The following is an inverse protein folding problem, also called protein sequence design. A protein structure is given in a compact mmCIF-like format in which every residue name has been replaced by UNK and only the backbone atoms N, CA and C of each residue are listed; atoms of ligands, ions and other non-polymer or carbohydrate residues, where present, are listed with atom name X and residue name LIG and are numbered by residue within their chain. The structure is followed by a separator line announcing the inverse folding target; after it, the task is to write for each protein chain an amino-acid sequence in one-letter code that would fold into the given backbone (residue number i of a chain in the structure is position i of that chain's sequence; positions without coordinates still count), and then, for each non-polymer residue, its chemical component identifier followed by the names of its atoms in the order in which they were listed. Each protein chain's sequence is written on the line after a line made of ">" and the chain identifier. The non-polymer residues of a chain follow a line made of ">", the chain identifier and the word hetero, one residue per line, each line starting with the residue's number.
data_IF_509236689905
#
_entry.id   IF_509236689905
#
_cell.length_a   1.000
_cell.length_b   1.000
_cell.length_c   1.000
_cell.angle_alpha   90.00
_cell.angle_beta   90.00
_cell.angle_gamma   90.00
#
_symmetry.space_group_name_H-M   'P 1'
#
loop_
_entity.id
_entity.type
_entity.pdbx_description
1 polymer ?
#
# COMPACT_ATOMS: atom_id res chain seq x y z
N UNK A 1 23.53 -5.17 26.82
CA UNK A 1 22.97 -5.11 25.26
C UNK A 1 22.30 -3.91 24.82
N UNK A 2 22.14 -2.95 24.57
CA UNK A 2 21.92 -1.96 24.07
C UNK A 2 20.63 -2.44 22.21
N UNK A 3 19.19 -2.92 22.89
CA UNK A 3 18.49 -3.29 21.71
C UNK A 3 17.96 -2.17 21.07
N UNK A 4 19.32 -1.98 20.07
CA UNK A 4 18.52 -1.51 18.41
C UNK A 4 17.26 -1.94 17.96
N UNK A 5 16.42 -1.14 18.22
CA UNK A 5 15.13 -0.96 17.75
C UNK A 5 15.67 -1.04 15.82
N UNK A 6 14.83 -1.83 15.32
CA UNK A 6 15.19 -2.36 14.10
C UNK A 6 14.35 -1.19 13.25
N UNK A 7 15.63 -0.08 12.84
CA UNK A 7 14.37 0.89 12.07
C UNK A 7 14.99 0.19 10.43
N UNK A 8 14.16 0.77 9.41
CA UNK A 8 14.14 0.41 8.25
C UNK A 8 15.13 1.30 7.85
N UNK A 9 16.48 1.25 7.36
CA UNK A 9 17.35 2.05 6.12
C UNK A 9 16.51 3.29 5.75
N UNK A 10 17.05 4.51 5.37
CA UNK A 10 16.70 5.62 4.91
C UNK A 10 16.10 5.22 3.59
N UNK A 11 16.76 4.46 2.47
CA UNK A 11 16.54 4.21 1.43
C UNK A 11 15.27 3.68 1.31
N UNK A 12 14.96 2.41 2.12
CA UNK A 12 14.11 1.75 1.88
C UNK A 12 12.61 2.18 2.57
N UNK A 13 12.89 2.90 3.87
CA UNK A 13 11.68 3.81 4.15
C UNK A 13 11.11 4.58 2.88
N UNK A 14 12.26 5.51 2.39
CA UNK A 14 12.01 6.59 1.19
C UNK A 14 11.29 6.03 0.17
N UNK A 15 11.60 5.14 -0.21
CA UNK A 15 11.34 4.23 -1.23
C UNK A 15 9.82 3.35 -0.96
N UNK A 16 9.81 2.95 0.27
CA UNK A 16 7.98 2.64 0.27
C UNK A 16 7.44 4.07 0.19
N UNK A 17 7.58 5.08 0.60
CA UNK A 17 6.76 6.12 1.27
C UNK A 17 6.43 6.89 -0.46
N UNK A 18 7.71 7.49 -1.34
CA UNK A 18 7.72 7.62 -2.50
C UNK A 18 6.65 6.61 -3.40
N UNK A 19 7.04 5.12 -3.41
CA UNK A 19 5.84 4.12 -4.28
C UNK A 19 4.24 4.46 -3.98
N UNK A 20 4.67 4.30 -2.16
CA UNK A 20 3.33 4.50 -1.76
C UNK A 20 2.52 5.96 -2.33
N UNK A 21 2.79 6.56 -2.38
CA UNK A 21 2.23 8.06 -2.34
C UNK A 21 2.17 8.22 -3.67
N UNK A 22 3.50 7.42 -4.67
CA UNK A 22 2.76 7.79 -5.94
C UNK A 22 1.31 7.08 -6.54
N UNK A 23 1.70 5.87 -5.81
CA UNK A 23 0.32 4.72 -5.98
C UNK A 23 -0.84 5.35 -5.47
N UNK A 24 -1.07 6.06 -4.64
CA UNK A 24 -2.34 6.48 -3.88
C UNK A 24 -2.71 7.65 -4.96
N UNK A 25 -1.90 8.81 -5.16
CA UNK A 25 -1.86 9.77 -5.80
C UNK A 25 -2.21 9.61 -7.44
N UNK A 26 -1.86 8.78 -8.01
CA UNK A 26 -2.21 8.37 -9.63
C UNK A 26 -3.58 7.44 -9.27
N UNK A 27 -3.86 6.54 -8.42
CA UNK A 27 -4.99 6.06 -8.49
C UNK A 27 -6.10 6.88 -7.90
N UNK A 28 -6.28 7.97 -7.39
CA UNK A 28 -7.23 8.90 -6.75
C UNK A 28 -7.27 9.78 -8.34
N UNK A 29 -5.95 10.73 -8.88
CA UNK A 29 -6.23 11.20 -9.97
C UNK A 29 -7.13 10.64 -11.15
N UNK A 30 -6.87 8.86 -11.54
CA UNK A 30 -7.17 8.57 -12.41
C UNK A 30 -8.94 8.19 -12.33
N UNK A 31 -9.19 7.87 -10.75
CA UNK A 31 -10.71 8.08 -10.59
C UNK A 31 -11.82 9.16 -10.45
N UNK A 32 -10.70 10.14 -9.75
CA UNK A 32 -11.46 11.84 -11.01
C UNK A 32 -11.51 11.91 -11.62
N UNK A 33 -10.66 11.73 -12.94
CA UNK A 33 -10.77 11.95 -14.02
C UNK A 33 -11.60 10.81 -15.13
N UNK A 34 -11.77 9.34 -14.29
CA UNK A 34 -12.51 8.53 -15.26
C UNK A 34 -14.13 8.88 -14.72
N UNK A 35 -14.80 9.42 -13.71
CA UNK A 35 -15.92 9.22 -13.11
C UNK A 35 -16.54 11.10 -13.25
N UNK A 36 -15.54 12.20 -13.57
CA UNK A 36 -15.50 13.30 -13.99
C UNK A 36 -15.91 13.71 -15.38
N UNK A 37 -15.85 12.56 -16.17
CA UNK A 37 -16.36 12.77 -17.60
C UNK A 37 -17.71 12.71 -17.48
N UNK A 38 -18.49 13.25 -18.66
CA UNK A 38 -19.60 12.61 -19.57
C UNK A 38 -19.88 11.85 -19.56
N UNK A 39 -20.89 10.91 -20.23
CA UNK A 39 -21.07 9.86 -20.71
C UNK A 39 -20.89 9.95 -22.52
N UNK A 40 -20.40 9.50 -22.84
CA UNK A 40 -20.11 9.54 -24.63
C UNK A 40 -18.70 10.19 -24.19
N UNK A 41 -18.27 10.97 -23.68
CA UNK A 41 -16.79 11.91 -24.26
C UNK A 41 -15.66 11.19 -23.94
N UNK A 42 -15.09 11.26 -24.49
CA UNK A 42 -13.61 10.85 -24.71
C UNK A 42 -12.66 10.93 -23.67
N UNK A 43 -12.17 9.58 -23.17
CA UNK A 43 -11.46 9.81 -21.87
C UNK A 43 -10.42 10.98 -21.86
N UNK A 44 -10.15 11.31 -20.78
CA UNK A 44 -9.42 12.54 -19.89
C UNK A 44 -7.51 12.19 -20.56
N UNK A 45 -7.16 12.89 -21.54
CA UNK A 45 -5.75 12.53 -21.68
C UNK A 45 -4.87 11.97 -20.74
N UNK A 46 -4.59 12.40 -19.52
CA UNK A 46 -4.35 12.32 -18.51
C UNK A 46 -4.88 10.89 -17.73
N UNK A 47 -5.53 10.17 -18.19
CA UNK A 47 -6.04 8.74 -17.71
C UNK A 47 -4.83 8.10 -17.94
N UNK A 48 -4.30 7.74 -19.18
CA UNK A 48 -2.79 6.73 -19.62
C UNK A 48 -1.76 7.28 -18.82
N UNK A 49 -1.62 8.86 -18.62
CA UNK A 49 -0.42 8.57 -17.75
C UNK A 49 -0.75 8.63 -16.64
N UNK A 50 -1.74 8.45 -15.86
CA UNK A 50 -1.74 8.39 -14.33
C UNK A 50 -1.46 6.53 -14.49
N UNK A 51 -2.43 5.82 -15.42
CA UNK A 51 -2.04 4.37 -15.41
C UNK A 51 -0.81 3.82 -15.97
N UNK A 52 -0.27 4.50 -16.31
CA UNK A 52 1.37 4.40 -16.49
C UNK A 52 2.31 4.70 -15.27
N UNK A 53 2.04 5.81 -14.43
CA UNK A 53 2.46 5.92 -13.46
C UNK A 53 2.50 4.91 -12.34
N UNK A 54 1.33 4.72 -12.54
CA UNK A 54 0.63 3.86 -11.49
C UNK A 54 1.42 2.43 -11.71
N UNK A 55 1.16 1.92 -13.02
CA UNK A 55 1.78 0.68 -13.07
C UNK A 55 3.35 0.61 -12.73
N UNK A 56 4.04 1.81 -13.17
CA UNK A 56 5.31 1.57 -12.95
C UNK A 56 5.72 1.80 -11.19
N UNK A 57 4.79 2.77 -10.28
CA UNK A 57 5.13 2.40 -9.04
C UNK A 57 4.68 0.96 -8.51
N UNK A 58 3.58 0.59 -8.99
CA UNK A 58 3.41 -1.01 -8.70
C UNK A 58 4.60 -1.81 -8.61
N UNK A 59 5.20 -1.56 -9.82
CA UNK A 59 6.89 -2.71 -9.71
C UNK A 59 7.51 -1.77 -8.24
N UNK A 60 7.68 -1.38 -7.95
CA UNK A 60 8.35 -0.10 -7.31
C UNK A 60 7.99 -0.99 -5.64
N UNK A 61 6.56 -0.90 -5.58
CA UNK A 61 6.15 -1.27 -4.84
C UNK A 61 5.83 -2.83 -3.78
N UNK A 62 5.60 -3.36 -4.85
CA UNK A 62 6.10 -5.33 -5.43
C UNK A 62 7.19 -5.33 -4.62
N UNK A 63 8.82 -4.67 -5.37
CA UNK A 63 9.74 -5.07 -4.88
C UNK A 63 10.11 -4.47 -3.35
N UNK A 64 9.78 -3.30 -3.12
CA UNK A 64 9.67 -3.35 -1.80
C UNK A 64 8.91 -4.19 -0.57
N UNK A 65 7.62 -4.17 -0.56
CA UNK A 65 7.27 -5.90 -0.19
C UNK A 65 8.04 -6.85 -0.11
N UNK A 66 8.44 -7.24 -1.36
CA UNK A 66 9.67 -8.43 -0.76
C UNK A 66 10.91 -7.88 -0.04
N UNK A 67 11.40 -6.83 0.08
CA UNK A 67 12.22 -6.36 1.01
C UNK A 67 12.22 -6.46 2.39
N UNK A 68 10.29 -5.78 1.96
CA UNK A 68 9.94 -5.54 3.93
C UNK A 68 9.64 -7.22 4.07
N UNK A 69 9.22 -8.01 3.94
CA UNK A 69 9.14 -9.43 3.97
C UNK A 69 10.42 -10.14 4.69
N UNK A 70 11.55 -9.74 4.18
CA UNK A 70 12.82 -10.37 4.35
C UNK A 70 13.44 -9.74 5.37
N UNK A 71 13.16 -8.10 5.65
CA UNK A 71 14.27 -7.96 6.44
C UNK A 71 13.25 -7.29 7.73
N UNK A 72 11.72 -6.75 6.88
CA UNK A 72 11.31 -6.26 8.41
C UNK A 72 10.29 -6.62 9.21
N UNK A 73 9.11 -7.46 8.50
CA UNK A 73 8.60 -8.36 9.16
C UNK A 73 8.91 -9.50 10.16
N UNK A 74 10.24 -10.40 9.56
CA UNK A 74 10.54 -11.34 10.37
C UNK A 74 10.88 -10.84 12.25
N UNK A 75 11.67 -9.40 11.54
CA UNK A 75 12.10 -8.52 13.18
C UNK A 75 11.23 -8.29 13.69
N UNK A 76 9.85 -7.64 13.34
CA UNK A 76 9.06 -7.31 13.56
C UNK A 76 8.15 -7.93 14.70
N UNK A 77 8.12 -9.19 13.99
CA UNK A 77 7.42 -10.79 14.87
C UNK A 77 8.18 -10.92 16.04
N UNK A 78 9.82 -10.82 15.98
CA UNK A 78 10.62 -11.55 16.90
C UNK A 78 10.34 -10.21 17.83
N UNK A 79 10.65 -8.80 18.06
CA UNK A 79 10.51 -7.72 18.66
C UNK A 79 8.97 -7.94 19.24
N UNK A 80 8.09 -7.84 18.66
CA UNK A 80 6.52 -8.04 18.91
C UNK A 80 5.99 -8.94 19.94
N UNK A 81 6.62 -10.30 19.68
CA UNK A 81 6.63 -11.65 20.99
C UNK A 81 6.06 -11.43 22.01
N UNK A 82 6.43 -9.72 22.56
CA UNK A 82 6.12 -9.71 24.29
C UNK A 82 4.88 -9.17 23.67
N UNK A 83 4.06 -9.30 25.20
CA UNK A 83 2.67 -8.91 25.48
C UNK A 83 2.60 -7.73 25.19
N UNK A 84 3.61 -6.67 25.88
CA UNK A 84 3.55 -5.01 25.56
C UNK A 84 3.45 -4.54 24.13
N UNK A 85 3.57 -5.47 22.78
CA UNK A 85 3.57 -5.04 21.39
C UNK A 85 2.75 -5.60 20.51
N UNK A 86 1.74 -6.16 21.28
CA UNK A 86 1.82 -7.78 20.21
C UNK A 86 0.41 -6.62 19.25
N UNK A 87 -0.24 -5.61 19.85
CA UNK A 87 -0.82 -4.79 19.18
C UNK A 87 0.27 -4.29 17.53
N UNK A 88 1.12 -4.29 17.80
CA UNK A 88 2.05 -3.44 16.63
C UNK A 88 1.80 -4.76 15.65
N UNK A 89 2.35 -6.17 16.30
CA UNK A 89 1.82 -7.01 15.22
C UNK A 89 0.55 -7.74 14.41
N UNK A 90 -0.71 -7.06 14.93
CA UNK A 90 -1.62 -7.11 14.48
C UNK A 90 -1.59 -5.97 13.26
N UNK A 91 -1.22 -5.21 13.23
CA UNK A 91 -1.15 -3.76 12.47
C UNK A 91 -0.31 -4.00 11.37
N UNK A 92 0.72 -4.71 11.63
CA UNK A 92 1.49 -5.51 10.68
C UNK A 92 1.40 -6.51 9.94
N UNK A 93 -0.11 -7.14 10.10
CA UNK A 93 0.01 -8.22 9.58
C UNK A 93 -1.37 -7.83 8.96
N UNK A 94 -2.44 -6.86 9.28
CA UNK A 94 -2.84 -6.38 8.55
C UNK A 94 -2.50 -5.58 7.60
N UNK A 95 -1.24 -4.68 7.41
CA UNK A 95 -0.80 -4.42 6.00
C UNK A 95 -0.31 -5.47 5.15
N UNK A 96 0.53 -6.53 5.42
CA UNK A 96 0.61 -7.18 4.56
C UNK A 96 -0.62 -8.27 4.15
N UNK A 97 -1.45 -8.23 4.77
CA UNK A 97 -3.19 -8.70 4.32
C UNK A 97 -3.38 -7.86 2.93
N UNK A 98 -3.40 -6.30 3.21
CA UNK A 98 -3.48 -5.15 2.42
C UNK A 98 -3.01 -5.31 1.37
N UNK A 99 -1.39 -5.08 1.21
CA UNK A 99 -0.60 -5.10 0.20
C UNK A 99 -0.85 -6.75 -0.71
N UNK A 100 -1.07 -7.90 -0.06
CA UNK A 100 -1.25 -9.08 -0.86
C UNK A 100 -2.85 -8.89 -1.52
N UNK A 101 -3.67 -8.34 -1.18
CA UNK A 101 -5.17 -7.97 -1.56
C UNK A 101 -5.08 -7.15 -2.66
N UNK A 102 -3.81 -5.65 -2.63
CA UNK A 102 -3.71 -4.88 -3.57
C UNK A 102 -2.87 -5.51 -4.75
N UNK A 103 -2.19 -6.61 -5.09
CA UNK A 103 -1.36 -7.01 -5.76
C UNK A 103 -2.16 -8.18 -6.20
N UNK A 104 -3.42 -8.80 -5.54
CA UNK A 104 -3.88 -9.93 -6.67
C UNK A 104 -4.98 -8.87 -7.14
N UNK A 105 -5.68 -8.30 -6.83
CA UNK A 105 -6.86 -7.09 -7.57
C UNK A 105 -6.23 -6.88 -8.52
N UNK A 106 -5.16 -5.87 -8.65
CA UNK A 106 -4.56 -5.44 -9.15
C UNK A 106 -4.08 -6.50 -10.86
N UNK A 107 -3.40 -7.23 -10.03
CA UNK A 107 -3.45 -8.66 -11.03
C UNK A 107 -4.72 -8.83 -11.82
N UNK A 108 -5.81 -9.21 -10.80
CA UNK A 108 -7.06 -9.81 -11.75
C UNK A 108 -7.77 -8.56 -12.71
N UNK A 109 -8.00 -6.89 -12.12
CA UNK A 109 -7.81 -6.31 -13.06
C UNK A 109 -7.37 -6.12 -14.46
N UNK A 110 -5.81 -6.55 -14.42
CA UNK A 110 -5.32 -6.20 -15.40
C UNK A 110 -5.42 -7.66 -16.59
N UNK A 111 -5.69 -8.76 -15.85
CA UNK A 111 -5.63 -9.66 -17.09
C UNK A 111 -6.88 -10.98 -16.69
N UNK A 112 -7.90 -10.61 -15.99
CA UNK A 112 -9.17 -11.24 -15.50
C UNK A 112 -10.72 -10.27 -15.65
N UNK A 113 -10.41 -8.86 -15.69
CA UNK A 113 -11.73 -7.47 -15.65
C UNK A 113 -12.03 -8.03 -16.62
N UNK A 114 -13.57 -8.75 -17.53
CA UNK A 114 -14.47 -8.62 -18.32
C UNK A 114 -15.52 -7.49 -17.98
N UNK A 115 -15.51 -6.99 -18.87
CA UNK A 115 -16.80 -5.93 -18.59
C UNK A 115 -17.67 -5.93 -17.50
N UNK A 116 -18.08 -6.77 -17.00
CA UNK A 116 -19.23 -7.34 -16.24
C UNK A 116 -18.54 -7.43 -14.97
N UNK A 117 -17.24 -7.50 -14.52
CA UNK A 117 -16.96 -7.49 -13.39
C UNK A 117 -15.70 -6.15 -13.12
N UNK A 118 -15.10 -5.56 -14.15
CA UNK A 118 -14.55 -4.30 -14.13
C UNK A 118 -14.58 -3.65 -13.07
N UNK A 119 -15.78 -2.97 -12.94
CA UNK A 119 -16.23 -2.06 -12.12
C UNK A 119 -16.01 -2.56 -10.50
N UNK A 120 -16.85 -3.48 -10.45
CA UNK A 120 -16.76 -4.33 -8.88
C UNK A 120 -15.44 -4.35 -8.44
N UNK A 121 -14.25 -5.33 -9.24
CA UNK A 121 -12.97 -5.28 -8.91
C UNK A 121 -12.40 -3.80 -8.84
N UNK A 122 -12.60 -2.83 -9.52
CA UNK A 122 -12.49 -1.59 -10.03
C UNK A 122 -12.62 -0.73 -8.12
N UNK A 123 -13.45 -1.00 -7.66
CA UNK A 123 -13.69 -0.31 -6.43
C UNK A 123 -13.46 -0.98 -5.21
N UNK A 124 -13.39 -2.34 -5.44
CA UNK A 124 -12.26 -3.03 -3.90
C UNK A 124 -11.33 -3.14 -4.35
N UNK A 125 -10.82 -2.87 -5.29
CA UNK A 125 -8.85 -2.36 -5.74
C UNK A 125 -8.58 -0.99 -4.99
N UNK A 126 -9.51 -0.20 -5.19
CA UNK A 126 -9.53 1.68 -4.89
C UNK A 126 -9.88 1.45 -3.08
N UNK A 127 -10.79 0.83 -2.58
CA UNK A 127 -11.14 0.71 -1.17
C UNK A 127 -10.03 0.29 -0.32
N UNK A 128 -9.20 -1.07 -0.97
CA UNK A 128 -8.31 -1.42 -0.07
C UNK A 128 -7.20 -0.70 -0.34
N UNK A 129 -6.84 -0.17 -1.39
CA UNK A 129 -5.98 0.88 -1.72
C UNK A 129 -5.91 2.26 -0.54
N UNK A 130 -7.02 2.52 -0.45
CA UNK A 130 -6.95 3.42 0.89
C UNK A 130 -6.91 2.89 2.25
N UNK A 131 -6.96 1.74 2.25
CA UNK A 131 -7.50 1.58 3.59
C UNK A 131 -5.97 0.90 3.67
N UNK A 132 -4.93 0.41 2.94
CA UNK A 132 -3.45 0.30 3.34
C UNK A 132 -3.16 1.67 3.55
N UNK A 133 -3.45 2.97 2.47
CA UNK A 133 -2.91 4.20 3.18
C UNK A 133 -2.94 4.59 4.64
N UNK A 134 -4.01 4.66 4.86
CA UNK A 134 -4.69 4.77 6.52
C UNK A 134 -4.40 3.96 7.40
N UNK A 135 -3.72 2.37 7.12
CA UNK A 135 -3.62 1.30 8.07
C UNK A 135 -1.73 1.67 8.01
N UNK A 136 -1.30 2.44 6.86
CA UNK A 136 0.16 2.62 6.89
C UNK A 136 0.42 3.48 7.59
N UNK A 137 0.10 4.73 7.61
CA UNK A 137 -0.21 5.85 9.06
C UNK A 137 -0.33 5.64 10.37
N UNK A 138 -1.26 4.79 10.47
CA UNK A 138 -1.81 4.17 11.84
C UNK A 138 -0.78 3.30 12.34
N UNK A 139 -0.23 2.29 11.46
CA UNK A 139 1.08 1.86 12.00
C UNK A 139 2.56 2.76 12.33
N UNK A 140 2.62 2.94 11.75
CA UNK A 140 3.68 4.52 12.18
C UNK A 140 3.11 5.37 13.57
N UNK A 141 2.46 5.76 13.22
CA UNK A 141 1.31 6.57 15.17
C UNK A 141 1.79 5.80 15.82
N UNK A 142 1.64 4.57 15.93
CA UNK A 142 1.53 3.59 17.00
C UNK A 142 2.66 3.07 17.06
N UNK A 143 3.71 2.76 16.38
CA UNK A 143 5.14 2.74 16.84
C UNK A 143 5.97 3.76 17.66
N UNK A 144 5.22 5.04 16.91
CA UNK A 144 5.81 6.62 17.87
C UNK A 144 5.50 6.60 18.98
N UNK A 145 4.49 6.16 19.51
CA UNK A 145 3.56 6.09 20.79
C UNK A 145 4.57 5.18 22.04
N UNK A 146 4.30 3.98 21.41
CA UNK A 146 4.95 3.08 21.95
C UNK A 146 6.64 3.37 22.27
N UNK A 147 7.50 3.77 21.57
CA UNK A 147 8.52 4.56 21.55
C UNK A 147 8.77 5.67 22.31
N UNK A 148 7.40 6.68 23.13
CA UNK A 148 8.18 7.49 24.12
C UNK A 148 6.75 6.98 25.13
N UNK A 149 6.58 5.81 25.55
CA UNK A 149 5.98 5.07 26.69
C UNK A 149 7.26 4.13 27.40
N UNK A 150 8.07 4.09 26.83
CA UNK A 150 9.56 2.99 27.09
C UNK A 150 9.90 4.25 27.47
#
# INVERSE_FOLDING_TARGET
>A
MTRHAHRLPRWQRRSLYVAGAALLASGVLWLVLHYSAAAGELPHPLEAWAMRLHGLASFAALFMLGVLAAAHVPQGWRLTGRQRRAGQRGTGLALCILGALLALTGYLLYYFASESVRPALGWLHSAVGIAAGAGLAFHQRRKSRETRMN
#
